data_IF_914458320580
#
_entry.id   IF_914458320580
#
_cell.length_a   1.000
_cell.length_b   1.000
_cell.length_c   1.000
_cell.angle_alpha   90.00
_cell.angle_beta   90.00
_cell.angle_gamma   90.00
#
_symmetry.space_group_name_H-M   'P 1'
#
loop_
_entity.id
_entity.type
_entity.pdbx_description
1 polymer ?
#
# COMPACT_ATOMS: atom_id res chain seq x y z
N UNK A 1 -30.34 54.50 21.66
CA UNK A 1 -29.38 54.37 22.16
C UNK A 1 -28.88 52.52 21.81
N UNK A 2 -28.31 53.02 20.52
CA UNK A 2 -27.67 51.52 20.13
C UNK A 2 -26.60 51.24 20.15
N UNK A 3 -26.08 50.10 21.11
CA UNK A 3 -24.61 49.37 21.21
C UNK A 3 -24.70 49.17 19.83
N UNK A 4 -23.22 49.29 19.55
CA UNK A 4 -23.11 48.20 18.15
C UNK A 4 -21.54 47.67 19.55
N UNK A 5 -21.97 46.55 18.76
CA UNK A 5 -20.92 45.27 19.65
C UNK A 5 -19.73 45.10 18.35
N UNK A 6 -18.70 45.75 18.01
CA UNK A 6 -17.42 45.43 17.48
C UNK A 6 -16.97 44.28 18.01
N UNK A 7 -17.56 43.28 17.23
CA UNK A 7 -16.59 42.00 17.09
C UNK A 7 -15.57 41.29 16.56
N UNK A 8 -14.24 41.84 16.85
CA UNK A 8 -13.10 41.80 16.46
C UNK A 8 -12.72 40.23 15.98
N UNK A 9 -13.14 40.33 14.38
CA UNK A 9 -12.67 39.49 13.60
C UNK A 9 -11.20 38.62 13.57
N UNK A 10 -10.42 39.46 13.97
CA UNK A 10 -8.94 38.75 14.34
C UNK A 10 -8.78 37.94 15.17
N UNK A 11 -9.57 38.14 16.38
CA UNK A 11 -9.70 37.07 17.75
C UNK A 11 -10.84 35.89 17.24
N UNK A 12 -11.46 36.23 16.46
CA UNK A 12 -12.35 34.62 15.86
C UNK A 12 -11.72 34.14 15.02
N UNK A 13 -10.64 34.28 13.84
CA UNK A 13 -9.99 33.40 13.01
C UNK A 13 -8.60 33.14 13.58
N UNK A 14 -8.12 33.72 14.75
CA UNK A 14 -6.93 32.95 15.91
C UNK A 14 -7.78 31.67 16.25
N UNK A 15 -8.78 31.72 17.29
CA UNK A 15 -9.29 31.13 18.28
C UNK A 15 -9.51 29.55 16.88
N UNK A 16 -10.37 29.39 15.82
CA UNK A 16 -10.63 28.57 15.09
C UNK A 16 -9.26 27.73 14.57
N UNK A 17 -8.31 28.63 14.24
CA UNK A 17 -7.20 27.79 14.04
C UNK A 17 -6.42 27.15 15.08
N UNK A 18 -6.72 27.58 16.78
CA UNK A 18 -6.08 26.84 17.69
C UNK A 18 -7.04 26.16 18.26
N UNK A 19 -8.59 25.68 18.08
CA UNK A 19 -9.28 24.69 17.98
C UNK A 19 -9.05 23.24 16.82
N UNK A 20 -8.59 23.78 15.67
CA UNK A 20 -8.15 23.22 14.67
C UNK A 20 -7.28 22.31 14.99
N UNK A 21 -6.31 22.69 15.60
CA UNK A 21 -4.78 22.45 15.93
C UNK A 21 -4.92 21.52 17.04
N UNK A 22 -5.69 21.73 18.08
CA UNK A 22 -6.17 20.72 19.32
C UNK A 22 -6.58 20.17 19.04
N UNK A 23 -7.90 19.82 17.71
CA UNK A 23 -8.36 18.56 17.43
C UNK A 23 -7.68 17.51 17.00
N UNK A 24 -6.68 18.22 15.99
CA UNK A 24 -6.09 17.62 14.63
C UNK A 24 -4.84 16.99 15.65
N UNK A 25 -3.87 17.57 16.64
CA UNK A 25 -3.09 17.17 17.86
C UNK A 25 -3.28 16.37 18.57
N UNK A 26 -5.20 15.73 19.20
CA UNK A 26 -5.54 15.17 19.65
C UNK A 26 -5.60 13.85 19.03
N UNK A 27 -6.58 14.26 17.92
CA UNK A 27 -6.28 13.07 16.84
C UNK A 27 -5.53 12.28 16.22
N UNK A 28 -4.17 12.80 16.42
CA UNK A 28 -2.77 12.59 16.13
C UNK A 28 -2.21 12.21 17.06
N UNK A 29 -2.66 11.80 18.35
CA UNK A 29 -1.68 11.42 19.90
C UNK A 29 -2.87 10.53 20.15
N UNK A 30 -4.51 10.48 19.85
CA UNK A 30 -5.04 9.32 19.67
C UNK A 30 -4.69 8.30 18.88
N UNK A 31 -4.13 8.34 17.80
CA UNK A 31 -3.88 7.62 16.75
C UNK A 31 -2.22 7.12 17.16
N UNK A 32 -1.65 7.80 17.86
CA UNK A 32 0.17 7.08 18.50
C UNK A 32 -0.19 6.60 19.73
N UNK A 33 -1.36 6.90 20.49
CA UNK A 33 -1.36 5.83 21.57
C UNK A 33 -2.28 4.73 21.51
N UNK A 34 -3.15 4.81 20.43
CA UNK A 34 -3.60 3.30 20.11
C UNK A 34 -2.80 2.33 19.32
N UNK A 35 -2.37 1.12 20.00
CA UNK A 35 -1.85 0.63 19.32
C UNK A 35 -2.30 -0.39 18.51
N UNK A 36 -2.70 0.94 17.35
CA UNK A 36 -3.23 0.01 15.95
C UNK A 36 -2.19 -0.45 15.23
N UNK A 37 -2.24 -1.53 14.71
CA UNK A 37 -0.90 -1.95 13.85
C UNK A 37 -1.33 -2.27 12.54
N UNK A 38 -0.38 -2.35 11.77
CA UNK A 38 -0.76 -1.82 10.32
C UNK A 38 -0.45 -2.76 8.92
N UNK A 39 -0.61 -2.42 8.23
CA UNK A 39 -0.63 -4.00 7.00
C UNK A 39 0.49 -3.41 5.76
N UNK A 40 1.07 -4.54 5.24
CA UNK A 40 2.20 -5.00 4.31
C UNK A 40 1.77 -4.26 3.21
N UNK A 41 2.12 -2.48 2.62
CA UNK A 41 2.54 -2.65 1.57
C UNK A 41 4.03 -2.04 1.31
N UNK A 42 4.77 -2.48 0.38
CA UNK A 42 5.18 -1.31 0.11
C UNK A 42 4.79 0.18 0.04
N UNK A 43 4.99 1.10 0.87
CA UNK A 43 5.00 2.68 0.58
C UNK A 43 5.71 2.57 -0.76
N UNK A 44 4.57 2.86 -1.99
CA UNK A 44 5.57 2.99 -3.00
C UNK A 44 6.61 4.27 -2.85
N UNK A 45 7.77 3.29 -2.99
CA UNK A 45 8.45 4.28 -2.97
C UNK A 45 8.17 5.45 -3.80
N UNK A 46 8.41 6.65 -2.83
CA UNK A 46 7.43 7.92 -2.86
C UNK A 46 8.00 8.31 -4.52
N UNK A 47 6.85 8.00 -5.22
CA UNK A 47 7.21 8.10 -6.79
C UNK A 47 6.43 9.82 -7.06
N UNK A 48 7.03 10.77 -5.75
CA UNK A 48 7.34 11.95 -5.94
C UNK A 48 8.86 12.54 -6.49
N UNK A 49 9.41 11.88 -7.74
CA UNK A 49 9.95 12.99 -7.92
C UNK A 49 9.70 14.01 -7.95
N UNK A 50 10.21 14.69 -6.75
CA UNK A 50 9.80 16.21 -6.36
C UNK A 50 10.62 16.95 -7.40
N UNK A 51 9.65 16.90 -8.54
CA UNK A 51 10.22 18.03 -9.96
C UNK A 51 11.25 18.89 -9.10
N UNK A 52 12.35 19.24 -9.53
CA UNK A 52 13.84 19.99 -8.52
C UNK A 52 12.89 20.70 -7.94
N UNK A 53 12.96 20.82 -6.53
CA UNK A 53 13.14 21.95 -5.77
C UNK A 53 14.72 22.28 -5.50
N UNK A 54 14.47 23.80 -6.03
CA UNK A 54 16.50 24.42 -6.37
C UNK A 54 16.73 24.84 -4.90
N UNK A 55 15.47 24.37 -3.83
CA UNK A 55 16.32 24.53 -2.45
C UNK A 55 16.29 23.25 -2.35
N UNK A 56 17.74 23.49 -1.09
CA UNK A 56 18.48 22.13 -1.28
C UNK A 56 18.17 20.99 -0.22
N UNK A 57 18.19 19.83 -0.14
CA UNK A 57 17.84 18.79 0.24
C UNK A 57 17.99 18.89 2.12
N UNK A 58 17.44 18.95 2.79
CA UNK A 58 16.95 18.88 3.59
C UNK A 58 16.67 17.77 4.47
N UNK A 59 18.01 16.94 5.36
CA UNK A 59 17.85 15.45 6.10
C UNK A 59 16.60 16.26 6.85
N UNK A 60 15.70 14.96 6.79
CA UNK A 60 14.42 14.67 8.05
C UNK A 60 13.45 13.88 8.12
N UNK A 61 12.62 13.55 9.30
CA UNK A 61 11.66 12.95 9.67
C UNK A 61 10.51 13.47 8.45
N UNK A 62 10.03 12.21 7.87
CA UNK A 62 9.14 11.69 6.85
C UNK A 62 7.85 11.06 7.87
N UNK A 63 6.84 11.58 7.69
CA UNK A 63 5.49 10.95 8.19
C UNK A 63 4.66 10.53 6.93
N UNK A 64 4.15 9.71 6.53
CA UNK A 64 2.97 9.43 6.03
C UNK A 64 1.86 8.28 6.41
N UNK A 65 0.79 8.56 5.78
CA UNK A 65 -0.27 7.38 6.30
C UNK A 65 -1.16 7.18 4.58
N UNK A 66 -1.08 6.23 4.45
CA UNK A 66 -2.07 5.56 3.36
C UNK A 66 -3.02 4.73 3.60
N UNK A 67 -4.45 4.73 3.22
CA UNK A 67 -5.03 3.70 3.15
C UNK A 67 -6.09 3.55 1.72
N UNK A 68 -5.77 1.92 1.49
CA UNK A 68 -5.78 1.86 0.23
C UNK A 68 -6.26 -0.15 0.45
N UNK A 69 -6.93 -0.08 -0.68
CA UNK A 69 -7.05 -1.65 -0.68
C UNK A 69 -7.83 -2.23 -2.60
N UNK A 70 -8.19 -3.23 -2.30
CA UNK A 70 -9.00 -4.21 -3.83
C UNK A 70 -9.97 -4.73 -3.01
N UNK A 71 -10.71 -4.46 -3.90
CA UNK A 71 -12.00 -5.60 -4.34
C UNK A 71 -11.91 -6.12 -5.54
N UNK A 72 -12.27 -7.41 -5.65
CA UNK A 72 -12.16 -8.89 -6.39
C UNK A 72 -13.52 -9.84 -6.15
N UNK A 73 -13.64 -10.57 -6.87
CA UNK A 73 -14.39 -11.62 -6.73
C UNK A 73 -14.22 -12.54 -5.65
N UNK A 74 -13.35 -12.09 -5.13
CA UNK A 74 -12.93 -13.16 -3.99
C UNK A 74 -12.80 -12.49 -2.82
N UNK A 75 -13.14 -11.24 -2.50
CA UNK A 75 -13.64 -10.31 -1.24
C UNK A 75 -13.09 -9.03 -1.67
N UNK A 76 -12.78 -8.53 -0.76
CA UNK A 76 -12.08 -7.14 -0.06
C UNK A 76 -10.68 -6.93 0.59
N UNK A 77 -9.65 -6.60 0.10
CA UNK A 77 -9.04 -6.39 1.25
C UNK A 77 -8.31 -5.29 1.33
N UNK A 78 -8.19 -4.32 2.28
CA UNK A 78 -8.37 -2.82 2.42
C UNK A 78 -7.00 -2.69 3.45
N UNK A 79 -6.09 -2.09 3.59
CA UNK A 79 -5.30 -1.64 4.96
C UNK A 79 -5.16 -0.65 5.06
N UNK A 80 -4.63 0.07 6.19
CA UNK A 80 -4.30 1.02 6.29
C UNK A 80 -2.78 0.95 6.96
N UNK A 81 -1.75 1.82 5.65
CA UNK A 81 -0.62 2.02 6.47
C UNK A 81 0.23 3.31 6.81
N UNK A 82 0.86 3.07 7.69
CA UNK A 82 1.39 4.20 8.14
C UNK A 82 3.13 4.07 8.55
N UNK A 83 3.42 5.03 7.89
CA UNK A 83 5.17 4.56 7.89
C UNK A 83 5.36 5.76 8.47
N UNK A 84 7.03 5.62 9.43
CA UNK A 84 7.65 6.68 10.06
C UNK A 84 8.95 6.40 9.17
N UNK A 85 9.38 7.53 8.88
CA UNK A 85 10.84 7.65 7.48
C UNK A 85 11.74 8.82 8.63
N UNK A 86 12.95 8.82 7.82
CA UNK A 86 14.04 9.35 7.85
C UNK A 86 14.49 9.30 6.41
N UNK A 87 14.81 10.61 5.70
CA UNK A 87 15.77 10.76 5.20
C UNK A 87 16.98 11.29 5.30
N UNK A 88 17.81 10.88 5.30
CA UNK A 88 19.67 10.92 5.60
C UNK A 88 20.24 11.25 4.71
N UNK A 89 19.98 11.64 3.15
CA UNK A 89 20.57 12.40 2.16
C UNK A 89 19.65 12.09 1.32
N UNK A 90 19.65 13.15 0.13
CA UNK A 90 19.03 13.37 -0.86
C UNK A 90 18.39 11.85 -1.80
N UNK A 91 19.20 10.72 -1.66
CA UNK A 91 19.69 9.62 -2.45
C UNK A 91 18.82 8.43 -1.00
N UNK A 92 19.03 8.75 0.22
CA UNK A 92 18.80 7.57 1.09
C UNK A 92 17.81 7.53 1.92
N UNK A 93 17.17 6.96 2.31
CA UNK A 93 15.66 6.82 3.18
C UNK A 93 15.60 5.67 4.35
N UNK A 94 15.09 5.70 5.10
CA UNK A 94 15.17 4.62 5.74
C UNK A 94 13.44 5.00 6.22
N UNK A 95 12.23 3.39 5.75
CA UNK A 95 10.86 3.83 6.67
C UNK A 95 10.84 2.67 7.29
N UNK A 96 9.83 2.78 8.65
CA UNK A 96 9.54 1.72 9.09
C UNK A 96 8.23 1.78 9.37
N UNK A 97 7.21 0.78 9.49
CA UNK A 97 5.65 0.60 9.96
C UNK A 97 5.25 -0.71 9.91
N UNK A 98 4.26 -0.47 10.27
CA UNK A 98 3.30 -1.57 10.75
C UNK A 98 2.01 -1.43 9.97
N UNK A 99 1.36 -2.57 9.48
CA UNK A 99 -0.24 -2.13 8.77
C UNK A 99 -1.59 -3.06 9.58
N UNK A 100 -2.58 -2.45 9.16
CA UNK A 100 -3.79 -2.80 9.89
C UNK A 100 -4.25 -3.13 8.76
N UNK A 101 -5.13 -4.71 8.89
CA UNK A 101 -6.26 -5.17 7.28
C UNK A 101 -7.71 -5.16 8.03
N UNK A 102 -7.61 -5.11 6.91
CA UNK A 102 -9.82 -4.93 7.27
C UNK A 102 -10.12 -6.05 5.62
N UNK A 103 -10.48 -6.68 5.71
CA UNK A 103 -11.14 -8.37 5.08
C UNK A 103 -12.18 -8.60 5.02
N UNK A 104 -13.11 -8.21 3.60
CA UNK A 104 -14.13 -8.11 3.26
C UNK A 104 -14.42 -9.77 2.77
N UNK A 105 -15.42 -10.83 3.18
CA UNK A 105 -15.96 -11.67 2.05
C UNK A 105 -17.10 -11.20 1.24
N UNK A 106 -17.04 -11.73 -0.31
CA UNK A 106 -18.58 -11.31 -0.56
C UNK A 106 -19.67 -12.28 -0.09
N UNK A 107 -20.49 -11.30 0.15
CA UNK A 107 -22.01 -12.50 0.23
C UNK A 107 -22.82 -13.26 -0.58
N UNK A 108 -22.77 -14.13 -0.51
CA UNK A 108 -23.25 -15.31 -1.76
C UNK A 108 -24.88 -15.14 -1.26
N UNK A 109 -25.24 -15.85 -2.42
CA UNK A 109 -26.89 -16.51 -1.61
C UNK A 109 -26.72 -17.65 -0.60
N UNK A 110 -25.93 -18.39 -0.53
CA UNK A 110 -25.66 -19.43 0.21
C UNK A 110 -24.91 -19.26 1.48
N UNK A 111 -24.40 -17.63 1.51
CA UNK A 111 -23.86 -17.58 2.42
C UNK A 111 -24.23 -16.11 2.93
N UNK A 112 -25.18 -15.66 3.35
CA UNK A 112 -25.03 -14.59 3.53
C UNK A 112 -24.91 -13.23 4.55
N UNK A 113 -24.16 -14.62 5.36
CA UNK A 113 -22.91 -13.16 6.79
C UNK A 113 -21.65 -12.98 5.44
N UNK A 114 -21.46 -11.51 5.37
CA UNK A 114 -20.20 -10.80 5.22
C UNK A 114 -19.22 -11.47 6.54
N UNK A 115 -18.19 -12.60 6.26
CA UNK A 115 -17.35 -12.68 7.49
C UNK A 115 -16.49 -11.27 7.50
N UNK A 116 -16.18 -10.61 7.79
CA UNK A 116 -14.98 -9.60 7.91
C UNK A 116 -14.03 -9.80 9.32
N UNK A 117 -12.98 -9.96 8.81
CA UNK A 117 -11.33 -10.09 9.47
C UNK A 117 -10.76 -8.74 9.70
N UNK A 118 -10.13 -8.15 10.78
CA UNK A 118 -9.83 -7.53 11.25
C UNK A 118 -8.66 -7.69 11.90
N UNK A 119 -7.08 -7.10 11.53
CA UNK A 119 -6.04 -7.52 11.99
C UNK A 119 -4.76 -6.70 11.88
N UNK A 120 -3.84 -7.05 12.75
CA UNK A 120 -2.14 -6.47 12.20
C UNK A 120 -1.85 -7.37 11.78
N UNK A 121 -0.79 -6.62 10.35
CA UNK A 121 0.64 -7.53 9.72
C UNK A 121 1.27 -7.06 10.18
N UNK A 122 2.88 -7.66 9.53
CA UNK A 122 3.82 -7.71 9.76
C UNK A 122 4.45 -6.08 10.05
N UNK A 123 5.51 -6.07 11.00
CA UNK A 123 6.25 -5.19 11.07
C UNK A 123 7.31 -5.12 9.75
N UNK A 124 7.01 -4.20 8.95
CA UNK A 124 8.37 -3.81 7.98
C UNK A 124 9.25 -2.48 8.17
N UNK A 125 10.51 -2.90 7.47
CA UNK A 125 11.44 -1.41 7.52
C UNK A 125 11.45 -1.42 5.57
N UNK A 126 11.65 -0.40 5.40
CA UNK A 126 12.35 0.23 3.73
C UNK A 126 13.40 1.04 3.68
N UNK A 127 14.48 0.05 3.08
CA UNK A 127 15.94 0.72 2.86
C UNK A 127 15.24 1.58 1.22
N UNK A 128 15.62 2.64 1.17
CA UNK A 128 15.17 3.57 -0.22
C UNK A 128 16.40 4.10 -0.70
N UNK A 129 17.06 4.19 -1.97
CA UNK A 129 17.72 4.72 -2.37
C UNK A 129 16.90 5.35 -3.54
N UNK A 130 17.51 6.66 -3.91
CA UNK A 130 16.97 7.24 -5.12
C UNK A 130 18.40 8.08 -6.00
N UNK A 131 18.53 7.57 -7.35
CA UNK A 131 19.06 8.71 -8.26
C UNK A 131 18.65 8.85 -9.40
N UNK A 132 17.84 10.19 -9.06
CA UNK A 132 17.57 10.62 -10.22
C UNK A 132 18.79 11.38 -11.37
N UNK A 133 18.73 10.99 -12.68
CA UNK A 133 19.63 12.09 -13.99
C UNK A 133 18.70 12.02 -14.71
N UNK A 134 19.13 12.98 -15.42
CA UNK A 134 18.66 13.33 -16.77
C UNK A 134 18.13 12.69 -17.78
N UNK A 135 18.95 11.74 -18.05
CA UNK A 135 18.56 10.55 -18.93
C UNK A 135 17.90 9.52 -18.34
N UNK A 136 17.69 8.72 -16.86
CA UNK A 136 17.34 7.52 -16.65
C UNK A 136 17.39 8.15 -15.41
N UNK A 137 16.22 7.96 -14.32
CA UNK A 137 15.95 7.85 -13.13
C UNK A 137 16.05 6.13 -12.98
N UNK A 138 16.39 6.14 -11.50
CA UNK A 138 17.15 5.19 -10.88
C UNK A 138 16.31 5.42 -9.44
N UNK A 139 15.22 4.34 -9.24
CA UNK A 139 15.15 4.40 -7.76
C UNK A 139 15.22 2.59 -7.14
N UNK A 140 15.90 1.96 -6.23
CA UNK A 140 15.81 0.93 -5.40
C UNK A 140 14.97 0.94 -3.94
N UNK A 141 14.63 -0.26 -3.20
CA UNK A 141 14.13 -0.48 -2.35
C UNK A 141 13.95 -1.53 -1.84
N UNK A 142 14.65 -1.80 -0.53
CA UNK A 142 14.78 -3.05 0.23
C UNK A 142 13.42 -3.03 1.05
N UNK A 143 12.79 -3.96 1.12
CA UNK A 143 11.12 -4.24 1.98
C UNK A 143 11.90 -5.24 2.46
N UNK A 144 11.50 -5.52 3.86
CA UNK A 144 12.17 -6.22 5.06
C UNK A 144 10.76 -6.38 5.66
N UNK A 145 10.26 -7.71 6.37
CA UNK A 145 9.09 -7.89 6.99
C UNK A 145 9.54 -8.67 8.47
N UNK A 146 9.22 -8.52 9.50
CA UNK A 146 9.13 -9.12 10.68
C UNK A 146 8.06 -9.82 10.99
N UNK A 147 8.08 -10.68 11.10
CA UNK A 147 6.79 -12.07 11.48
C UNK A 147 5.88 -11.54 12.87
N UNK A 148 5.55 -10.36 12.64
CA UNK A 148 4.52 -9.80 13.82
C UNK A 148 2.98 -10.08 14.21
N UNK A 149 2.64 -9.72 12.68
CA UNK A 149 1.06 -10.06 12.18
C UNK A 149 0.57 -11.29 13.03
N UNK A 150 -0.55 -11.61 12.73
CA UNK A 150 -1.36 -12.12 12.98
C UNK A 150 -1.79 -13.49 11.41
N UNK A 151 -0.75 -14.49 11.70
CA UNK A 151 -0.55 -15.59 10.83
C UNK A 151 -1.85 -16.58 10.81
N UNK A 152 -2.79 -16.81 11.82
CA UNK A 152 -4.09 -17.41 11.97
C UNK A 152 -5.35 -16.29 11.18
N UNK A 153 -5.00 -14.91 11.13
CA UNK A 153 -5.91 -14.58 9.75
C UNK A 153 -5.41 -14.56 8.77
N UNK A 154 -4.14 -14.72 8.57
CA UNK A 154 -3.33 -14.49 6.89
C UNK A 154 -3.01 -13.42 6.94
N UNK A 155 -2.67 -12.42 8.19
CA UNK A 155 -2.04 -10.95 8.02
C UNK A 155 -0.30 -11.18 7.89
N UNK A 156 -0.14 -12.23 8.42
CA UNK A 156 1.35 -12.38 8.06
C UNK A 156 1.44 -14.01 7.59
N UNK A 157 2.86 -13.91 7.01
CA UNK A 157 2.91 -15.32 6.87
C UNK A 157 3.90 -16.28 8.18
N UNK A 158 3.99 -15.39 9.20
CA UNK A 158 5.17 -16.24 10.26
C UNK A 158 6.31 -16.18 9.91
N UNK A 159 7.04 -15.99 8.66
CA UNK A 159 8.37 -15.90 8.63
C UNK A 159 8.75 -14.42 8.36
N UNK A 160 10.17 -14.10 8.38
CA UNK A 160 10.67 -12.90 7.86
C UNK A 160 10.75 -13.34 6.31
N UNK A 161 10.12 -11.81 5.71
CA UNK A 161 9.97 -11.61 4.30
C UNK A 161 11.39 -10.69 3.73
N UNK A 162 11.79 -10.65 3.22
CA UNK A 162 12.35 -9.89 1.99
C UNK A 162 12.28 -9.24 0.67
N UNK A 163 12.02 -8.31 -0.35
CA UNK A 163 11.95 -8.26 -1.41
C UNK A 163 13.11 -7.07 -1.60
N UNK A 164 13.71 -7.15 -2.99
CA UNK A 164 14.55 -5.93 -3.49
C UNK A 164 13.62 -5.41 -5.22
N UNK A 165 13.19 -4.25 -4.90
CA UNK A 165 12.47 -3.76 -6.32
C UNK A 165 13.72 -2.21 -6.73
N UNK A 166 13.57 -2.61 -7.82
CA UNK A 166 14.49 -1.14 -8.84
C UNK A 166 13.45 -1.07 -9.97
N UNK A 167 13.49 0.23 -9.96
CA UNK A 167 12.28 0.92 -10.78
C UNK A 167 13.39 2.17 -11.40
N UNK A 168 13.32 2.42 -12.75
CA UNK A 168 13.76 3.18 -13.82
C UNK A 168 12.58 3.37 -14.55
N UNK A 169 12.64 4.90 -14.48
CA UNK A 169 12.19 5.58 -15.77
C UNK A 169 12.73 6.94 -16.37
N UNK A 170 12.08 7.06 -17.53
CA UNK A 170 12.08 8.17 -17.96
C UNK A 170 11.62 8.98 -18.88
N UNK A 171 11.75 10.41 -18.24
CA UNK A 171 10.99 11.19 -18.97
C UNK A 171 10.49 12.30 -20.21
N UNK A 172 10.03 12.02 -21.17
CA UNK A 172 9.67 12.36 -22.61
C UNK A 172 8.18 13.42 -22.09
N UNK A 173 8.39 14.66 -21.88
CA UNK A 173 8.13 15.82 -21.62
C UNK A 173 6.92 15.02 -20.28
N UNK A 174 5.18 14.89 -20.87
CA UNK A 174 4.63 14.09 -19.77
C UNK A 174 4.26 12.29 -19.86
N UNK A 175 4.96 12.53 -20.66
CA UNK A 175 5.21 10.80 -20.85
C UNK A 175 6.43 10.37 -20.24
N UNK A 176 6.26 9.29 -19.38
CA UNK A 176 7.55 8.25 -18.64
C UNK A 176 7.03 6.72 -18.69
N UNK A 177 8.04 6.73 -20.16
CA UNK A 177 8.26 4.98 -20.00
C UNK A 177 8.85 4.21 -18.72
N UNK A 178 8.10 3.23 -18.11
CA UNK A 178 9.25 3.02 -16.96
C UNK A 178 9.03 1.21 -16.53
N UNK A 179 10.31 0.76 -16.30
CA UNK A 179 10.20 -0.84 -15.81
C UNK A 179 10.92 -1.15 -13.93
N UNK A 180 9.96 -1.90 -13.62
CA UNK A 180 10.33 -2.61 -12.55
C UNK A 180 10.77 -3.90 -12.97
N UNK A 181 11.86 -4.28 -11.78
CA UNK A 181 12.46 -5.68 -11.64
C UNK A 181 12.48 -5.63 -10.31
N UNK A 182 12.04 -6.76 -9.60
CA UNK A 182 12.40 -7.39 -8.11
C UNK A 182 13.09 -8.39 -7.92
N UNK A 183 13.32 -9.17 -7.05
CA UNK A 183 13.69 -10.49 -6.16
C UNK A 183 12.98 -10.37 -5.03
N UNK A 184 12.57 -11.64 -4.66
CA UNK A 184 12.33 -11.97 -3.01
C UNK A 184 11.82 -13.33 -2.56
N UNK A 185 11.32 -13.39 -1.62
CA UNK A 185 10.77 -14.50 -1.19
C UNK A 185 9.34 -13.79 -0.23
N UNK A 186 8.91 -13.12 -1.32
CA UNK A 186 7.35 -12.95 -1.24
C UNK A 186 6.92 -12.16 -1.88
N UNK A 187 5.42 -12.21 -2.39
CA UNK A 187 5.16 -11.36 -3.47
C UNK A 187 4.67 -10.43 -2.74
N UNK A 188 5.18 -9.28 -3.06
CA UNK A 188 4.30 -7.49 -2.35
C UNK A 188 2.99 -7.49 -3.06
N UNK A 189 2.10 -7.23 -2.37
CA UNK A 189 1.02 -6.47 -2.65
C UNK A 189 1.45 -5.32 -3.52
N UNK A 190 0.67 -4.20 -4.51
CA UNK A 190 1.21 -3.50 -5.08
C UNK A 190 -0.20 -2.29 -5.17
N UNK A 191 -0.11 -1.01 -5.75
CA UNK A 191 -1.37 0.01 -5.66
C UNK A 191 -2.28 -0.94 -6.63
N UNK A 192 -2.01 -1.28 -7.69
CA UNK A 192 -3.05 -2.22 -8.54
C UNK A 192 -3.40 -3.20 -7.96
N UNK A 193 -3.19 -3.87 -7.11
CA UNK A 193 -3.71 -5.26 -6.39
C UNK A 193 -3.24 -5.51 -4.93
N UNK A 194 -4.22 -5.53 -4.40
CA UNK A 194 -3.88 -6.22 -3.05
C UNK A 194 -4.56 -7.26 -3.08
N UNK A 195 -3.64 -8.44 -2.77
CA UNK A 195 -3.73 -10.16 -3.40
C UNK A 195 -4.90 -10.29 -2.05
N UNK A 196 -5.38 -11.24 -2.27
CA UNK A 196 -6.58 -11.89 -1.12
C UNK A 196 -5.37 -12.83 -0.45
N UNK A 197 -4.50 -12.97 -0.75
CA UNK A 197 -3.60 -14.12 0.27
C UNK A 197 -2.21 -13.16 0.08
N UNK A 198 -1.36 -13.86 1.22
CA UNK A 198 -0.05 -13.53 1.51
C UNK A 198 0.74 -14.79 0.92
N UNK A 199 2.29 -14.53 0.60
CA UNK A 199 3.36 -16.11 -0.19
C UNK A 199 4.26 -15.86 0.36
N UNK A 200 4.84 -17.07 0.71
CA UNK A 200 6.44 -17.31 0.94
C UNK A 200 6.98 -18.45 -0.09
N UNK A 201 7.65 -18.02 -0.59
CA UNK A 201 8.61 -18.46 -1.81
C UNK A 201 9.50 -17.36 -2.16
N UNK A 202 10.60 -18.12 -2.93
CA UNK A 202 11.36 -17.19 -4.57
C UNK A 202 10.89 -16.59 -5.24
N UNK A 203 10.77 -15.30 -5.63
CA UNK A 203 9.76 -15.05 -7.10
C UNK A 203 11.10 -13.88 -7.28
N UNK A 204 10.87 -14.08 -9.04
CA UNK A 204 11.24 -12.23 -9.77
C UNK A 204 10.11 -11.89 -10.08
N UNK A 205 9.32 -10.30 -9.95
CA UNK A 205 8.80 -9.64 -10.06
C UNK A 205 9.26 -8.68 -11.04
N UNK A 206 8.55 -8.42 -12.13
CA UNK A 206 8.80 -7.49 -13.57
C UNK A 206 7.22 -6.86 -13.81
N UNK A 207 7.40 -5.77 -13.60
CA UNK A 207 6.37 -4.42 -14.01
C UNK A 207 7.11 -3.81 -15.18
N UNK A 208 6.08 -3.21 -16.09
CA UNK A 208 6.72 -2.67 -17.28
C UNK A 208 5.54 -1.67 -18.16
N UNK A 209 5.28 -0.23 -18.12
CA UNK A 209 4.21 0.43 -18.34
C UNK A 209 4.82 1.67 -18.97
N UNK A 210 3.74 2.69 -19.20
CA UNK A 210 3.56 3.93 -19.34
C UNK A 210 2.92 4.73 -18.53
N UNK A 211 3.30 6.11 -17.40
CA UNK A 211 2.59 6.73 -17.19
C UNK A 211 2.67 8.39 -17.98
N UNK A 212 1.37 8.76 -18.06
CA UNK A 212 1.63 10.35 -18.38
C UNK A 212 1.20 10.80 -17.39
N UNK A 213 1.73 12.14 -17.52
CA UNK A 213 1.49 13.10 -16.12
C UNK A 213 0.41 14.50 -16.92
N UNK A 214 -0.29 14.94 -17.27
CA UNK A 214 -0.98 16.28 -17.76
C UNK A 214 -1.17 16.88 -16.27
N UNK A 215 -0.10 17.02 -15.00
CA UNK A 215 0.26 18.03 -14.02
C UNK A 215 -0.27 17.43 -13.14
N UNK A 216 -1.80 17.46 -12.39
CA UNK A 216 -2.42 17.14 -11.27
C UNK A 216 -3.39 15.70 -11.69
N UNK A 217 -2.92 14.90 -12.42
CA UNK A 217 -3.30 13.91 -12.94
C UNK A 217 -2.47 12.80 -13.31
N UNK A 218 -1.98 11.74 -12.95
CA UNK A 218 -1.08 10.32 -14.07
C UNK A 218 -2.37 9.51 -14.39
N UNK A 219 -1.58 9.20 -15.25
CA UNK A 219 -2.51 7.73 -15.76
C UNK A 219 -1.81 6.81 -16.14
N UNK A 220 -1.78 5.33 -15.80
CA UNK A 220 -1.10 4.69 -16.01
C UNK A 220 -1.33 3.40 -16.56
N UNK A 221 -0.59 2.70 -16.94
CA UNK A 221 -0.74 1.33 -18.25
C UNK A 221 0.40 0.43 -17.85
N UNK A 222 -0.01 -0.33 -17.51
CA UNK A 222 1.42 -1.27 -17.46
C UNK A 222 1.04 -3.03 -17.21
N UNK A 223 1.74 -4.20 -17.76
CA UNK A 223 1.93 -5.24 -17.72
C UNK A 223 2.75 -5.65 -16.84
N UNK A 224 2.57 -7.27 -16.01
CA UNK A 224 3.73 -7.59 -15.01
C UNK A 224 3.50 -8.73 -14.86
N UNK A 225 5.07 -9.32 -14.48
CA UNK A 225 5.00 -11.21 -14.56
C UNK A 225 5.47 -11.35 -13.46
N UNK A 226 5.24 -12.28 -12.74
CA UNK A 226 5.46 -12.79 -11.26
C UNK A 226 6.12 -14.01 -11.78
N UNK A 227 7.49 -14.43 -11.53
CA UNK A 227 8.00 -15.89 -12.18
C UNK A 227 8.69 -16.42 -10.50
N UNK A 228 7.49 -16.81 -10.20
CA UNK A 228 8.03 -18.34 -8.91
C UNK A 228 9.45 -19.12 -9.53
N UNK A 229 10.12 -19.41 -7.90
CA UNK A 229 10.99 -21.09 -7.93
C UNK A 229 11.00 -21.40 -6.99
N UNK A 230 10.75 -23.11 -7.30
CA UNK A 230 10.88 -24.06 -5.54
C UNK A 230 9.94 -24.34 -5.18
N UNK A 231 9.58 -24.36 -3.84
CA UNK A 231 8.52 -24.55 -3.44
C UNK A 231 7.68 -22.57 -2.96
N UNK A 232 7.02 -23.06 -2.96
CA UNK A 232 6.05 -21.74 -2.42
C UNK A 232 4.77 -21.98 -1.20
N UNK A 233 4.15 -21.29 -0.50
CA UNK A 233 3.36 -21.23 0.21
C UNK A 233 2.42 -19.91 0.29
N UNK A 234 1.02 -20.56 0.33
CA UNK A 234 0.21 -19.11 0.01
C UNK A 234 -0.86 -19.38 1.29
N UNK A 235 -0.96 -18.59 2.09
CA UNK A 235 -1.79 -18.00 3.43
C UNK A 235 -2.90 -16.83 2.82
N UNK A 236 -4.39 -17.79 2.92
CA UNK A 236 -5.52 -16.47 2.42
C UNK A 236 -5.69 -15.74 4.08
N UNK A 237 -6.15 -14.66 3.11
CA UNK A 237 -6.37 -13.60 3.50
C UNK A 237 -8.02 -13.41 3.74
N UNK A 238 -9.05 -13.95 3.02
CA UNK A 238 -10.34 -14.12 2.69
C UNK A 238 -10.51 -15.61 2.80
N UNK A 239 -11.67 -15.23 3.70
CA UNK A 239 -12.45 -16.65 4.16
C UNK A 239 -13.52 -17.42 3.25
N UNK A 240 -14.14 -17.98 2.89
CA UNK A 240 -15.13 -18.82 2.00
C UNK A 240 -15.55 -19.84 2.54
N UNK A 241 -16.60 -19.95 3.22
CA UNK A 241 -17.14 -21.06 3.40
C UNK A 241 -18.28 -21.67 2.28
N UNK A 242 -17.99 -22.71 1.68
CA UNK A 242 -18.51 -23.57 0.80
C UNK A 242 -19.36 -24.09 1.73
N UNK A 243 -20.97 -23.66 0.81
CA UNK A 243 -22.09 -24.66 1.15
C UNK A 243 -22.49 -25.79 2.24
N UNK A 244 -23.17 -25.12 3.20
CA UNK A 244 -23.90 -25.92 3.53
C UNK A 244 -23.75 -26.53 4.87
N UNK A 245 -22.45 -26.41 5.74
CA UNK A 245 -21.41 -27.28 7.00
C UNK A 245 -20.91 -26.15 7.48
N UNK A 246 -20.91 -26.22 8.47
CA UNK A 246 -20.20 -25.66 9.44
C UNK A 246 -18.40 -25.39 8.75
N UNK A 247 -18.21 -24.10 8.28
CA UNK A 247 -16.18 -24.19 8.04
C UNK A 247 -15.52 -25.21 8.23
N UNK A 248 -15.03 -26.51 8.34
CA UNK A 248 -14.82 -27.34 8.46
C UNK A 248 -12.84 -27.25 7.67
N UNK A 249 -11.96 -27.24 8.23
CA UNK A 249 -10.54 -27.29 8.92
C UNK A 249 -9.90 -28.21 7.63
N UNK A 250 -10.82 -29.03 6.90
CA UNK A 250 -10.07 -30.03 6.28
C UNK A 250 -10.48 -30.08 4.78
N UNK A 251 -10.15 -29.52 3.63
CA UNK A 251 -10.70 -29.37 2.73
C UNK A 251 -9.75 -29.21 1.63
N UNK A 252 -8.81 -30.79 1.01
CA UNK A 252 -7.72 -30.30 -0.28
C UNK A 252 -8.76 -30.02 -1.21
N UNK A 253 -8.91 -28.12 -1.70
CA UNK A 253 -9.51 -27.96 -2.50
C UNK A 253 -8.41 -27.50 -3.92
N UNK A 254 -8.16 -28.27 -4.58
CA UNK A 254 -7.76 -28.20 -6.08
C UNK A 254 -8.05 -27.02 -6.79
N UNK A 255 -9.42 -26.30 -6.47
CA UNK A 255 -10.28 -25.51 -6.74
C UNK A 255 -9.61 -23.69 -5.97
N UNK A 256 -8.78 -22.81 -6.38
CA UNK A 256 -7.87 -21.95 -6.05
C UNK A 256 -9.41 -20.68 -5.08
N UNK A 257 -10.48 -21.39 -5.36
CA UNK A 257 -11.29 -20.32 -5.21
C UNK A 257 -12.43 -21.24 -3.88
N UNK A 258 -11.80 -21.39 -3.21
CA UNK A 258 -12.55 -21.95 -1.60
C UNK A 258 -11.18 -21.77 -0.49
N UNK A 259 -11.36 -20.70 0.04
CA UNK A 259 -10.36 -20.49 1.09
C UNK A 259 -11.50 -20.89 3.09
N UNK A 260 -11.08 -22.11 3.37
CA UNK A 260 -11.48 -21.67 4.84
C UNK A 260 -10.44 -21.16 5.79
N UNK A 261 -10.59 -20.99 7.22
CA UNK A 261 -10.00 -19.82 8.42
C UNK A 261 -8.39 -20.45 7.89
N UNK A 262 -7.64 -18.68 7.40
CA UNK A 262 -6.18 -19.20 7.19
C UNK A 262 -5.26 -20.17 6.13
N UNK A 263 -6.20 -20.68 5.40
CA UNK A 263 -5.64 -21.95 4.57
C UNK A 263 -4.11 -21.78 4.35
N UNK A 264 -3.49 -22.61 4.75
CA UNK A 264 -2.13 -22.46 4.63
C UNK A 264 -2.07 -23.81 3.17
N UNK A 265 -1.37 -23.17 2.09
CA UNK A 265 -1.34 -24.34 1.12
C UNK A 265 0.10 -24.05 0.47
N UNK A 266 0.53 -25.19 0.27
CA UNK A 266 1.93 -25.56 -0.26
C UNK A 266 2.41 -26.23 -1.52
N UNK A 267 3.13 -25.75 -2.28
CA UNK A 267 3.11 -26.65 -3.79
C UNK A 267 3.92 -25.96 -4.70
N UNK A 268 4.63 -26.60 -5.52
CA UNK A 268 5.71 -25.74 -6.54
C UNK A 268 5.39 -24.29 -7.30
N UNK A 269 6.23 -23.49 -8.02
CA UNK A 269 6.10 -22.56 -8.60
C UNK A 269 5.14 -21.93 -8.75
N UNK A 270 4.31 -22.64 -9.83
CA UNK A 270 2.86 -22.42 -10.64
C UNK A 270 1.84 -21.95 -9.21
N UNK A 271 1.89 -22.78 -7.96
CA UNK A 271 1.24 -22.24 -6.91
C UNK A 271 0.89 -20.81 -6.71
N UNK A 272 2.16 -20.17 -7.34
CA UNK A 272 2.24 -18.15 -7.16
C UNK A 272 2.36 -17.55 -7.76
N UNK A 273 2.41 -18.44 -9.04
CA UNK A 273 2.75 -17.77 -10.56
C UNK A 273 1.36 -16.48 -11.06
N UNK A 274 1.79 -15.67 -11.37
CA UNK A 274 1.01 -14.56 -11.55
C UNK A 274 1.38 -13.63 -12.78
N UNK A 275 0.55 -13.22 -13.86
CA UNK A 275 0.96 -12.59 -14.51
C UNK A 275 -0.53 -11.88 -15.01
N UNK A 276 -0.79 -10.23 -15.37
CA UNK A 276 -1.43 -9.91 -15.92
C UNK A 276 -1.06 -8.34 -16.41
N UNK A 277 -1.90 -7.29 -16.13
CA UNK A 277 -2.15 -6.09 -16.81
C UNK A 277 -2.87 -4.88 -15.83
N UNK A 278 -2.48 -3.97 -15.52
CA UNK A 278 -2.85 -2.76 -14.49
C UNK A 278 -2.97 -1.99 -15.43
N UNK A 279 -4.48 -0.94 -14.97
CA UNK A 279 -4.36 0.47 -15.39
C UNK A 279 -4.82 1.88 -14.41
N UNK A 280 -4.16 2.78 -13.75
CA UNK A 280 -4.27 3.49 -12.84
C UNK A 280 -4.97 4.83 -13.25
N UNK A 281 -5.03 5.64 -12.32
CA UNK A 281 -5.36 6.85 -12.44
C UNK A 281 -5.25 7.85 -10.99
N UNK A 282 -3.90 8.58 -10.77
CA UNK A 282 -3.58 8.96 -9.75
C UNK A 282 -3.83 10.35 -9.98
N UNK A 283 -4.71 11.09 -8.94
CA UNK A 283 -5.19 12.33 -8.90
C UNK A 283 -4.20 13.17 -7.28
N UNK A 284 -3.62 13.91 -7.71
CA UNK A 284 -3.00 15.24 -6.20
C UNK A 284 -3.26 16.61 -6.30
N UNK A 285 -4.61 16.61 -5.79
CA UNK A 285 -5.00 17.77 -5.73
C UNK A 285 -3.74 19.19 -4.97
N UNK A 286 -3.55 18.18 -3.72
CA UNK A 286 -2.70 19.25 -3.26
C UNK A 286 -1.13 18.24 -3.06
N UNK A 287 -0.01 19.34 -2.59
CA UNK A 287 0.74 18.30 -2.67
C UNK A 287 1.08 17.01 -1.45
N UNK A 288 0.06 17.41 -0.66
CA UNK A 288 0.03 16.42 0.82
C UNK A 288 -1.27 15.42 0.31
N UNK A 289 -1.86 15.50 -0.67
CA UNK A 289 -2.94 15.02 -0.44
C UNK A 289 -2.84 13.68 -1.91
N UNK A 290 -2.71 12.22 -2.02
CA UNK A 290 -2.84 11.23 -3.05
C UNK A 290 -3.48 10.53 -3.22
N UNK A 291 -4.89 10.81 -4.48
CA UNK A 291 -6.12 10.25 -4.36
C UNK A 291 -5.72 9.20 -5.38
N UNK A 292 -5.66 7.56 -5.44
CA UNK A 292 -5.28 6.70 -6.58
C UNK A 292 -6.93 5.81 -6.58
N UNK A 293 -7.18 5.32 -8.07
CA UNK A 293 -7.82 4.40 -8.50
C UNK A 293 -7.17 3.66 -9.60
N UNK A 294 -7.31 2.07 -9.33
CA UNK A 294 -6.71 1.79 -9.92
C UNK A 294 -7.60 -0.05 -10.75
N UNK A 295 -7.01 -0.66 -11.67
CA UNK A 295 -7.51 -1.54 -12.05
C UNK A 295 -6.93 -2.54 -12.35
N UNK A 296 -6.73 -4.04 -12.03
CA UNK A 296 -5.70 -4.90 -12.48
C UNK A 296 -6.64 -5.84 -13.19
N UNK A 297 -5.99 -6.79 -13.92
CA UNK A 297 -6.32 -8.69 -14.53
C UNK A 297 -5.39 -8.98 -13.96
N UNK A 298 -5.73 -10.13 -13.27
CA UNK A 298 -4.28 -11.50 -13.24
C UNK A 298 -5.36 -12.53 -14.18
N UNK A 299 -4.31 -13.11 -15.05
CA UNK A 299 -4.56 -13.77 -16.34
C UNK A 299 -5.00 -15.53 -16.03
N UNK A 300 -4.15 -15.50 -14.57
CA UNK A 300 -3.86 -17.25 -14.53
C UNK A 300 -5.19 -17.64 -13.18
N UNK A 301 -5.40 -16.18 -12.24
CA UNK A 301 -6.59 -16.50 -11.49
C UNK A 301 -7.53 -15.74 -11.93
N UNK A 302 -7.96 -15.14 -13.60
CA UNK A 302 -9.24 -15.16 -14.15
C UNK A 302 -9.67 -13.73 -12.90
N UNK A 303 -8.90 -13.40 -12.35
CA UNK A 303 -9.24 -12.20 -11.01
C UNK A 303 -9.26 -10.61 -11.74
N UNK A 304 -10.26 -9.81 -11.54
CA UNK A 304 -10.27 -8.18 -11.56
C UNK A 304 -10.82 -7.60 -10.55
N UNK A 305 -9.34 -7.09 -10.25
CA UNK A 305 -9.29 -6.42 -8.88
C UNK A 305 -9.33 -4.56 -9.18
N UNK A 306 -10.94 -4.18 -8.37
CA UNK A 306 -10.28 -3.07 -8.16
C UNK A 306 -9.93 -2.17 -7.33
N UNK A 307 -8.75 -1.30 -7.33
CA UNK A 307 -7.72 -0.80 -6.38
C UNK A 307 -8.85 0.36 -6.06
N UNK A 308 -8.56 1.16 -4.77
CA UNK A 308 -8.35 2.23 -4.36
C UNK A 308 -7.05 2.87 -3.18
N UNK A 309 -6.79 4.11 -3.24
CA UNK A 309 -6.24 3.95 -2.29
C UNK A 309 -6.24 6.17 -1.72
N UNK A 310 -5.91 6.09 -0.58
CA UNK A 310 -6.17 7.68 -0.24
C UNK A 310 -4.09 7.88 0.44
N UNK A 311 -3.46 8.57 -0.25
CA UNK A 311 -2.20 9.18 0.97
C UNK A 311 -2.29 10.25 0.94
N UNK A 312 -1.59 10.34 2.03
CA UNK A 312 -1.46 11.87 2.71
C UNK A 312 -0.26 12.09 3.85
N UNK A 313 0.65 12.59 3.10
CA UNK A 313 2.06 13.54 3.49
C UNK A 313 1.80 14.26 4.66
N UNK A 314 2.43 13.91 5.85
CA UNK A 314 2.45 14.70 6.93
C UNK A 314 3.38 15.49 7.51
N UNK A 315 4.48 14.88 7.07
CA UNK A 315 6.01 15.48 6.91
C UNK A 315 5.90 16.67 6.91
N UNK A 316 4.76 17.98 6.27
CA UNK A 316 4.81 18.98 5.80
C UNK A 316 4.38 19.95 7.49
N UNK A 317 3.18 18.89 8.33
CA UNK A 317 3.26 19.30 9.37
C UNK A 317 4.14 19.24 10.48
N UNK A 318 5.14 18.67 10.07
CA UNK A 318 6.48 18.85 10.91
C UNK A 318 7.49 19.34 10.86
N UNK A 319 7.58 20.29 9.65
CA UNK A 319 8.60 21.23 9.56
C UNK A 319 8.17 22.45 9.87
N UNK A 320 9.22 22.85 10.29
CA UNK A 320 9.28 24.19 11.14
C UNK A 320 8.89 25.23 10.04
N UNK A 321 7.67 26.05 10.15
CA UNK A 321 7.02 27.05 9.37
C UNK A 321 8.47 28.10 9.33
N UNK A 322 9.48 28.61 8.49
CA UNK A 322 9.76 29.49 8.38
C UNK A 322 8.83 31.03 8.32
N UNK A 323 9.18 31.85 9.82
CA UNK A 323 8.26 32.59 9.82
C UNK A 323 9.12 34.07 8.97
#
# INVERSE_FOLDING_TARGET
MIFGANLNKRNFASSIRWLFRATLLGALVILVLCPVSFGQTPIPAATGATKDNPGGFTPGWTLGGKFEGSYSGDGGVYDFGSALGYNFTRHFGLDAGVPFFFVTTPSTTTNPGAVSGIGIGSAFTDLRWNYPHKSLNYSSAIHVTAPTGDKKKGFSIGHATWNQTNHFDHAFGDFSPFVDAGVGNSILDTKYFHRPFATYGYNAQFNGGIEYDPGKFSFSVAAYDVAPWGNQTEISRVFRCTTGTKCSSSGTSTNRKGFTSSSVTTGGADLTRDNGYNAGIDYKPVGYLDLEFDFSRSVPLQLNSYSFGIGVDLSWLLRPHAR
#
